data_IF_503466480071
#
_entry.id   IF_503466480071
#
_cell.length_a   1.000
_cell.length_b   1.000
_cell.length_c   1.000
_cell.angle_alpha   90.00
_cell.angle_beta   90.00
_cell.angle_gamma   90.00
#
_symmetry.space_group_name_H-M   'P 1'
#
loop_
_entity.id
_entity.type
_entity.pdbx_description
1 polymer ?
#
# COMPACT_ATOMS: atom_id res chain seq x y z
N UNK A 1 -9.58 -7.37 10.23
CA UNK A 1 -8.57 -7.02 9.18
C UNK A 1 -8.99 -6.23 8.35
N UNK A 2 -10.28 -6.66 7.44
CA UNK A 2 -10.26 -5.70 6.45
C UNK A 2 -11.40 -4.06 6.90
N UNK A 3 -11.99 -3.91 7.99
CA UNK A 3 -12.08 -2.82 9.19
C UNK A 3 -11.15 -2.04 9.23
N UNK A 4 -9.90 -2.74 9.73
CA UNK A 4 -8.75 -2.10 10.09
C UNK A 4 -7.92 -1.46 9.12
N UNK A 5 -7.87 -2.32 7.95
CA UNK A 5 -7.52 -1.54 6.63
C UNK A 5 -7.98 -0.54 6.10
N UNK A 6 -9.18 -0.44 6.38
CA UNK A 6 -10.20 0.51 5.72
C UNK A 6 -10.19 1.82 6.32
N UNK A 7 -10.04 1.82 7.79
CA UNK A 7 -9.58 2.96 8.91
C UNK A 7 -8.50 3.34 8.10
N UNK A 8 -7.07 3.09 7.89
CA UNK A 8 -5.70 3.66 7.41
C UNK A 8 -6.19 3.89 6.09
N UNK A 9 -7.31 3.88 5.13
CA UNK A 9 -7.48 3.98 3.81
C UNK A 9 -7.81 5.28 4.06
N UNK A 10 -9.07 5.51 5.24
CA UNK A 10 -9.82 6.53 5.23
C UNK A 10 -9.01 7.78 5.41
N UNK A 11 -7.06 8.06 6.29
CA UNK A 11 -6.93 8.78 5.54
C UNK A 11 -6.35 9.47 4.89
N UNK A 12 -7.07 8.96 3.19
CA UNK A 12 -6.95 10.15 2.53
C UNK A 12 -8.05 11.75 2.99
N UNK A 13 -9.04 11.40 3.75
CA UNK A 13 -9.17 12.54 4.23
C UNK A 13 -8.28 13.96 4.23
N UNK A 14 -6.74 13.53 4.69
CA UNK A 14 -6.36 14.60 5.06
C UNK A 14 -5.91 15.54 3.69
N UNK A 15 -6.17 14.82 2.41
CA UNK A 15 -5.94 15.14 0.74
C UNK A 15 -6.85 16.38 0.92
N UNK A 16 -8.12 16.79 0.72
CA UNK A 16 -9.40 17.17 1.01
C UNK A 16 -8.90 18.67 2.33
N UNK A 17 -8.86 18.21 3.36
CA UNK A 17 -8.30 18.85 4.24
C UNK A 17 -7.12 20.02 4.28
N UNK A 18 -6.25 19.30 3.63
CA UNK A 18 -4.97 19.91 3.09
C UNK A 18 -4.87 20.65 1.94
N UNK A 19 -5.93 20.64 1.17
CA UNK A 19 -6.43 21.56 0.33
C UNK A 19 -6.58 22.80 0.73
N UNK A 20 -7.57 22.56 1.70
CA UNK A 20 -8.83 23.68 2.28
C UNK A 20 -7.57 24.34 2.91
N UNK A 21 -7.22 23.85 3.82
CA UNK A 21 -5.75 24.79 4.95
C UNK A 21 -5.21 25.89 4.30
N UNK A 22 -4.20 25.25 3.16
CA UNK A 22 -3.23 25.47 2.20
C UNK A 22 -4.09 26.72 1.37
N UNK A 23 -5.28 27.24 1.18
CA UNK A 23 -6.40 27.43 0.75
C UNK A 23 -6.11 29.11 1.58
N UNK A 24 -6.81 28.35 2.61
CA UNK A 24 -6.90 29.65 3.77
C UNK A 24 -5.53 30.17 4.07
N UNK A 25 -4.37 29.77 4.79
CA UNK A 25 -3.03 30.45 4.74
C UNK A 25 -2.17 30.98 3.47
N UNK A 26 -3.34 31.00 2.40
CA UNK A 26 -2.49 32.02 1.57
C UNK A 26 -1.08 31.95 1.14
N UNK A 27 -0.74 33.27 1.48
CA UNK A 27 1.18 33.40 0.90
C UNK A 27 1.99 33.36 2.27
N UNK A 28 1.44 32.78 3.09
CA UNK A 28 2.21 31.92 4.38
C UNK A 28 2.77 31.32 4.28
N UNK A 29 2.41 30.16 3.06
CA UNK A 29 3.29 28.94 3.06
C UNK A 29 3.71 28.79 1.59
N UNK A 30 4.88 28.81 1.18
CA UNK A 30 5.02 28.81 -0.16
C UNK A 30 4.65 27.70 -1.26
N UNK A 31 4.16 28.01 -2.33
CA UNK A 31 4.01 27.00 -3.17
C UNK A 31 4.29 26.00 -2.72
N UNK A 32 5.86 25.77 -3.38
CA UNK A 32 6.46 24.35 -3.41
C UNK A 32 5.83 23.55 -2.71
N UNK A 33 5.77 24.05 -1.24
CA UNK A 33 5.87 23.28 -0.02
C UNK A 33 4.50 23.01 0.17
N UNK A 34 3.48 23.55 -0.23
CA UNK A 34 2.17 22.87 -0.54
C UNK A 34 2.02 22.34 -1.70
N UNK A 35 2.72 22.36 -2.86
CA UNK A 35 1.97 21.15 -3.49
C UNK A 35 2.79 20.24 -3.17
N UNK A 36 4.52 19.63 -2.54
CA UNK A 36 5.32 18.78 -2.42
C UNK A 36 4.39 17.93 -1.17
N UNK A 37 3.12 18.57 -0.30
CA UNK A 37 2.92 17.82 0.92
C UNK A 37 1.83 17.56 0.38
N UNK A 38 0.73 17.80 -0.61
CA UNK A 38 -0.11 17.41 -1.47
C UNK A 38 0.12 16.52 -2.29
N UNK A 39 0.99 16.06 -3.03
CA UNK A 39 1.71 15.50 -3.92
C UNK A 39 2.29 14.04 -3.35
N UNK A 40 2.68 14.01 -1.90
CA UNK A 40 3.22 12.69 -1.46
C UNK A 40 1.94 12.59 -0.73
N UNK A 41 0.65 13.02 -0.38
CA UNK A 41 -0.63 12.64 0.66
C UNK A 41 -1.19 11.84 -0.61
N UNK A 42 -1.57 12.57 -1.67
CA UNK A 42 -2.30 11.95 -2.79
C UNK A 42 -1.41 10.76 -3.45
N UNK A 43 -0.28 11.36 -4.09
CA UNK A 43 0.81 9.50 -4.74
C UNK A 43 0.22 8.79 -3.86
N UNK A 44 0.97 8.74 -2.50
CA UNK A 44 0.59 7.28 -1.48
C UNK A 44 -0.77 7.39 -1.56
N UNK A 45 -1.54 7.54 -1.40
CA UNK A 45 -3.21 6.77 -1.60
C UNK A 45 -3.26 6.02 -3.08
N UNK A 46 -2.55 6.57 -4.18
CA UNK A 46 -3.17 6.07 -5.13
C UNK A 46 -2.24 4.63 -5.49
N UNK A 47 -0.55 4.83 -4.86
CA UNK A 47 0.12 4.16 -4.62
C UNK A 47 -0.42 2.57 -4.13
N UNK A 48 -1.24 2.94 -3.16
CA UNK A 48 -1.68 1.81 -2.09
C UNK A 48 -2.58 1.52 -3.01
N UNK A 49 -3.75 2.14 -3.21
CA UNK A 49 -5.04 1.74 -4.52
C UNK A 49 -4.55 0.68 -5.37
N UNK A 50 -3.49 1.78 -6.45
CA UNK A 50 -3.13 0.89 -7.32
C UNK A 50 -1.71 -0.34 -7.18
N UNK A 51 -1.08 0.04 -7.23
CA UNK A 51 0.27 -0.39 -7.25
C UNK A 51 0.26 -2.07 -7.40
N UNK A 52 -0.77 -2.72 -6.68
CA UNK A 52 -0.51 -3.96 -6.62
C UNK A 52 -1.08 -4.73 -7.69
N UNK A 53 -2.35 -3.55 -8.23
CA UNK A 53 -3.55 -4.15 -9.38
C UNK A 53 -2.07 -4.10 -10.50
N UNK A 54 -1.91 -3.00 -10.60
CA UNK A 54 -0.78 -2.54 -11.64
C UNK A 54 0.50 -3.09 -12.20
N UNK A 55 0.76 -3.93 -10.78
CA UNK A 55 1.99 -5.03 -10.95
C UNK A 55 1.57 -6.10 -11.37
N UNK A 56 0.39 -6.72 -11.55
CA UNK A 56 -0.63 -8.11 -11.58
C UNK A 56 -0.91 -7.35 -13.12
N UNK A 57 -1.43 -6.97 -12.92
CA UNK A 57 -2.36 -6.74 -14.60
C UNK A 57 -1.33 -6.36 -15.71
N UNK A 58 -0.97 -5.41 -15.30
CA UNK A 58 0.08 -4.54 -16.84
C UNK A 58 1.59 -5.51 -16.69
N UNK A 59 2.12 -6.39 -15.92
CA UNK A 59 3.25 -7.06 -16.08
C UNK A 59 2.38 -7.85 -17.70
N UNK A 60 1.02 -8.25 -17.32
CA UNK A 60 0.52 -9.21 -18.83
C UNK A 60 -0.62 -8.53 -19.72
N UNK A 61 -0.70 -7.14 -19.59
CA UNK A 61 -1.05 -6.52 -20.43
C UNK A 61 -0.93 -6.18 -21.73
N UNK A 62 0.70 -5.99 -21.81
CA UNK A 62 0.97 -6.03 -23.46
C UNK A 62 1.12 -7.37 -24.56
N UNK A 63 0.93 -8.51 -23.57
CA UNK A 63 0.84 -9.75 -24.23
C UNK A 63 -0.25 -9.99 -24.61
N UNK A 64 -1.55 -8.98 -24.04
CA UNK A 64 -2.93 -9.66 -24.32
C UNK A 64 -3.41 -9.03 -24.93
N UNK A 65 -2.64 -7.34 -25.15
CA UNK A 65 -3.65 -5.94 -25.68
C UNK A 65 -2.63 -6.16 -27.53
N UNK A 66 -1.36 -6.72 -27.39
CA UNK A 66 -0.40 -6.20 -28.65
C UNK A 66 -1.18 -6.91 -29.55
N UNK A 67 -1.11 -5.89 -30.67
CA UNK A 67 -1.36 -6.57 -31.81
C UNK A 67 -0.65 -7.41 -32.74
N UNK A 68 -0.43 -7.61 -33.96
CA UNK A 68 0.53 -8.64 -34.39
C UNK A 68 1.52 -7.47 -35.09
N UNK A 69 1.02 -6.42 -35.84
CA UNK A 69 2.05 -5.75 -36.27
C UNK A 69 3.01 -4.70 -35.00
N UNK A 70 2.34 -4.35 -33.74
CA UNK A 70 3.14 -4.21 -32.58
C UNK A 70 4.08 -5.44 -31.95
N UNK A 71 3.72 -6.63 -32.54
CA UNK A 71 4.49 -7.81 -31.69
C UNK A 71 5.86 -7.75 -32.74
N UNK A 72 6.30 -7.27 -33.83
CA UNK A 72 7.43 -7.19 -34.60
C UNK A 72 8.00 -5.71 -34.44
N UNK A 73 7.57 -4.55 -33.43
CA UNK A 73 8.24 -3.86 -33.47
C UNK A 73 9.62 -4.12 -32.54
N UNK A 74 10.36 -3.42 -32.27
CA UNK A 74 11.77 -3.20 -31.42
C UNK A 74 11.26 -2.68 -29.76
N UNK A 75 10.37 -2.47 -29.79
CA UNK A 75 9.37 -2.04 -28.67
C UNK A 75 9.17 -3.31 -27.75
N UNK A 76 8.45 -4.25 -28.70
CA UNK A 76 7.90 -5.19 -27.91
C UNK A 76 9.06 -6.34 -28.09
N UNK A 77 10.53 -6.75 -28.59
CA UNK A 77 11.37 -7.28 -28.25
C UNK A 77 12.45 -6.75 -27.06
N UNK A 78 12.17 -5.44 -27.04
CA UNK A 78 12.61 -4.88 -25.65
C UNK A 78 12.28 -4.74 -24.92
N UNK A 79 10.96 -4.64 -24.17
CA UNK A 79 10.06 -5.02 -23.56
C UNK A 79 9.92 -6.14 -22.19
N UNK A 80 10.48 -6.90 -22.58
CA UNK A 80 10.49 -8.14 -21.51
C UNK A 80 12.06 -8.04 -20.38
N UNK A 81 13.21 -7.39 -21.53
CA UNK A 81 14.56 -6.96 -21.35
C UNK A 81 14.66 -5.44 -19.71
N UNK A 82 13.26 -4.29 -20.34
CA UNK A 82 13.22 -3.68 -19.61
C UNK A 82 12.64 -3.94 -18.53
N UNK A 83 11.28 -4.45 -18.36
CA UNK A 83 10.95 -5.03 -17.49
C UNK A 83 11.57 -5.82 -16.26
N UNK A 84 12.50 -6.81 -16.87
CA UNK A 84 13.73 -7.66 -16.42
C UNK A 84 14.47 -7.19 -15.23
N UNK A 85 15.33 -5.70 -15.97
CA UNK A 85 15.75 -5.05 -15.55
C UNK A 85 15.38 -4.43 -14.31
N UNK A 86 13.84 -3.43 -14.19
CA UNK A 86 13.23 -2.61 -13.68
C UNK A 86 12.84 -3.71 -12.61
N UNK A 87 12.48 -5.03 -12.55
CA UNK A 87 12.17 -6.20 -11.60
C UNK A 87 13.35 -6.49 -10.78
N UNK A 88 14.69 -6.86 -11.43
CA UNK A 88 15.79 -6.92 -10.85
C UNK A 88 16.18 -5.20 -9.53
N UNK A 89 16.36 -3.86 -10.50
CA UNK A 89 16.28 -3.42 -9.64
C UNK A 89 15.18 -3.09 -8.30
N UNK A 90 13.97 -2.98 -8.63
CA UNK A 90 12.97 -3.40 -7.25
C UNK A 90 13.43 -4.34 -6.65
N UNK A 91 13.76 -5.51 -6.91
CA UNK A 91 13.82 -6.36 -5.74
C UNK A 91 15.31 -6.53 -4.92
N UNK A 92 16.24 -5.74 -5.79
CA UNK A 92 17.39 -5.12 -4.52
C UNK A 92 17.16 -4.05 -3.70
N UNK A 93 16.14 -3.32 -4.29
CA UNK A 93 15.61 -2.18 -3.15
C UNK A 93 14.63 -2.99 -2.21
N UNK A 94 13.78 -3.67 -2.37
CA UNK A 94 13.29 -4.17 -1.70
C UNK A 94 14.39 -5.15 -0.27
N UNK A 95 15.62 -5.95 -0.95
CA UNK A 95 16.04 -6.92 -0.12
C UNK A 95 17.09 -6.10 0.81
N UNK A 96 17.42 -4.64 0.18
CA UNK A 96 17.71 -3.38 1.21
C UNK A 96 17.05 -2.89 2.21
N UNK A 97 15.25 -2.70 1.78
CA UNK A 97 14.57 -2.56 3.03
C UNK A 97 14.37 -3.69 3.96
N UNK A 98 14.55 -4.82 3.29
CA UNK A 98 14.03 -5.66 4.39
C UNK A 98 15.54 -6.12 5.14
N UNK A 99 16.84 -5.57 5.13
CA UNK A 99 18.11 -5.58 5.71
C UNK A 99 18.08 -4.02 6.41
N UNK A 100 17.82 -3.42 6.46
CA UNK A 100 17.72 -2.48 6.66
C UNK A 100 16.22 -2.22 7.85
N UNK A 101 15.71 -3.00 7.65
CA UNK A 101 14.24 -3.34 8.79
C UNK A 101 14.78 -4.05 9.66
N UNK A 102 15.65 -4.76 9.79
CA UNK A 102 16.14 -5.86 10.80
C UNK A 102 16.84 -5.37 12.11
N UNK A 103 17.18 -4.35 11.86
CA UNK A 103 17.57 -3.33 13.06
C UNK A 103 16.45 -2.69 14.00
N UNK A 104 15.47 -2.37 13.56
CA UNK A 104 14.13 -1.67 13.97
C UNK A 104 13.54 -2.67 14.73
N UNK A 105 13.14 -4.03 14.49
CA UNK A 105 12.54 -5.15 15.13
C UNK A 105 12.92 -5.17 16.70
N UNK A 106 11.83 -4.83 17.59
CA UNK A 106 12.34 -5.46 18.69
C UNK A 106 12.60 -6.81 18.90
N UNK A 107 13.45 -6.96 20.08
CA UNK A 107 14.07 -8.70 20.14
C UNK A 107 12.91 -9.84 20.16
N UNK A 108 13.29 -10.97 19.87
CA UNK A 108 11.99 -12.09 20.22
C UNK A 108 11.71 -11.76 21.37
N UNK A 109 10.21 -12.14 21.68
CA UNK A 109 9.65 -12.18 23.16
C UNK A 109 10.24 -13.90 23.13
N UNK A 110 10.37 -13.36 24.52
CA UNK A 110 10.62 -15.46 25.03
C UNK A 110 9.68 -16.40 24.66
N UNK A 111 8.19 -15.59 25.22
CA UNK A 111 6.60 -16.46 24.65
C UNK A 111 6.84 -17.22 23.45
N UNK A 112 7.40 -16.85 22.74
CA UNK A 112 6.98 -17.39 21.45
C UNK A 112 8.23 -19.04 20.72
N UNK A 113 7.37 -20.06 20.48
CA UNK A 113 8.56 -21.00 19.87
C UNK A 113 9.22 -21.05 18.32
N UNK A 114 10.12 -21.61 18.22
CA UNK A 114 11.27 -21.02 17.64
C UNK A 114 10.49 -21.40 15.67
N UNK A 115 9.84 -22.30 16.01
CA UNK A 115 8.74 -22.25 14.63
C UNK A 115 7.74 -21.34 14.17
N UNK A 116 7.51 -20.30 14.97
CA UNK A 116 7.18 -18.82 14.30
C UNK A 116 7.88 -18.44 13.20
N UNK A 117 9.20 -18.49 13.47
CA UNK A 117 10.03 -18.16 12.08
C UNK A 117 9.26 -18.78 11.13
N UNK A 118 9.30 -19.78 10.93
CA UNK A 118 9.23 -20.51 9.53
C UNK A 118 7.17 -19.88 9.18
N UNK A 119 6.55 -19.66 10.20
CA UNK A 119 5.23 -19.59 9.88
C UNK A 119 5.46 -17.81 8.96
N UNK A 120 6.48 -17.50 9.51
CA UNK A 120 7.04 -15.77 8.98
C UNK A 120 7.73 -15.87 7.98
N UNK A 121 7.84 -16.40 7.57
CA UNK A 121 8.61 -16.59 5.85
C UNK A 121 7.21 -17.25 5.43
N UNK A 122 6.45 -18.43 5.64
CA UNK A 122 5.19 -18.37 4.88
C UNK A 122 4.44 -17.37 4.84
N UNK A 123 4.47 -16.17 5.48
CA UNK A 123 3.64 -15.45 5.72
C UNK A 123 3.99 -14.25 4.28
N UNK A 124 5.41 -14.42 3.67
CA UNK A 124 5.76 -13.80 2.82
C UNK A 124 5.30 -14.21 1.44
N UNK A 125 4.37 -15.65 1.37
CA UNK A 125 4.04 -16.42 0.21
C UNK A 125 2.65 -16.15 -0.18
N UNK A 126 2.24 -15.42 1.09
CA UNK A 126 0.56 -14.60 1.19
C UNK A 126 0.65 -13.34 0.99
N UNK A 127 1.69 -12.68 0.75
CA UNK A 127 1.80 -11.06 0.28
C UNK A 127 1.21 -11.09 -1.18
N UNK A 128 1.54 -11.76 -2.32
CA UNK A 128 0.68 -11.10 -3.24
C UNK A 128 -0.76 -11.62 -3.22
N UNK A 129 -1.15 -12.24 -2.52
CA UNK A 129 -2.63 -12.36 -2.66
C UNK A 129 -3.50 -11.18 -1.32
N UNK A 130 -2.79 -11.10 -0.56
CA UNK A 130 -2.99 -10.55 0.75
C UNK A 130 -2.98 -8.57 0.27
N UNK A 131 -1.85 -8.56 -0.21
CA UNK A 131 -2.18 -7.03 -0.38
C UNK A 131 -2.91 -6.79 -1.80
N UNK A 132 -3.81 -7.80 -2.48
CA UNK A 132 -4.58 -7.16 -3.96
C UNK A 132 -6.36 -7.40 -2.57
N UNK A 133 -6.03 -8.67 -1.88
CA UNK A 133 -7.61 -8.85 -1.39
C UNK A 133 -7.91 -7.58 -0.07
N UNK A 134 -7.02 -7.99 0.81
CA UNK A 134 -6.71 -7.17 2.02
C UNK A 134 -6.63 -5.86 2.31
N UNK A 135 -5.55 -5.76 0.95
CA UNK A 135 -4.78 -3.76 1.21
C UNK A 135 -5.80 -3.17 -0.18
N UNK A 136 -5.57 -3.40 -1.25
CA UNK A 136 -5.97 -2.28 -2.01
C UNK A 136 -7.50 -2.53 -2.66
N UNK A 137 -8.02 -3.48 -2.56
CA UNK A 137 -9.93 -3.62 -2.29
C UNK A 137 -10.39 -2.68 -1.29
N UNK A 138 -9.85 -2.62 0.08
CA UNK A 138 -10.61 -1.63 1.37
C UNK A 138 -9.97 -0.46 0.84
N UNK A 139 -8.96 0.16 0.65
CA UNK A 139 -8.20 1.18 0.18
C UNK A 139 -8.88 1.53 -0.88
N UNK A 140 -9.32 1.15 -1.95
CA UNK A 140 -10.36 1.51 -3.07
C UNK A 140 -11.58 1.71 -2.73
N UNK A 141 -11.94 0.96 -1.61
CA UNK A 141 -13.53 1.41 -1.17
C UNK A 141 -13.52 2.55 0.04
N UNK A 142 -12.12 3.00 0.66
CA UNK A 142 -11.88 4.48 1.52
C UNK A 142 -12.28 5.11 0.72
N UNK A 143 -11.61 5.18 -0.50
CA UNK A 143 -11.67 6.13 -1.50
C UNK A 143 -12.73 6.91 -2.23
N UNK A 144 -13.35 5.65 -2.96
CA UNK A 144 -14.62 5.62 -3.15
C UNK A 144 -15.66 6.38 -2.36
N UNK A 145 -16.02 5.63 -1.35
CA UNK A 145 -16.68 6.32 -0.30
C UNK A 145 -16.86 8.29 -0.10
N UNK A 146 -15.33 8.54 0.00
CA UNK A 146 -15.12 9.88 0.04
C UNK A 146 -15.47 10.49 -1.22
N UNK A 147 -14.96 9.80 -2.61
CA UNK A 147 -15.34 10.59 -3.63
C UNK A 147 -16.85 10.46 -4.15
N UNK A 148 -17.63 9.78 -3.69
CA UNK A 148 -19.04 9.79 -3.17
C UNK A 148 -19.55 10.36 -2.03
N UNK A 149 -19.12 11.37 -1.60
CA UNK A 149 -19.48 11.82 -0.31
C UNK A 149 -20.13 11.55 0.70
N UNK A 150 -20.31 9.84 0.76
CA UNK A 150 -20.31 8.82 1.83
C UNK A 150 -19.06 8.79 2.93
N UNK A 151 -19.30 9.92 3.92
CA UNK A 151 -18.13 9.72 4.99
C UNK A 151 -18.14 8.48 6.08
N UNK A 152 -17.13 7.77 5.78
CA UNK A 152 -17.01 6.85 7.35
C UNK A 152 -16.81 7.53 7.80
N UNK A 153 -17.70 7.39 9.43
CA UNK A 153 -17.40 7.95 10.18
C UNK A 153 -16.37 7.24 11.07
N UNK A 154 -15.70 7.18 12.06
CA UNK A 154 -14.88 6.80 12.89
C UNK A 154 -15.09 5.45 13.73
N UNK A 155 -15.22 4.01 12.99
CA UNK A 155 -15.46 2.91 13.89
C UNK A 155 -14.27 2.71 14.51
N UNK A 156 -15.16 2.68 16.07
CA UNK A 156 -13.58 2.44 17.10
C UNK A 156 -13.42 1.00 17.68
N UNK A 157 -12.45 0.64 17.75
CA UNK A 157 -11.62 -0.46 18.04
C UNK A 157 -12.27 -1.21 19.01
N UNK A 158 -13.22 -1.97 19.04
CA UNK A 158 -13.96 -2.42 20.33
C UNK A 158 -12.92 -3.57 21.03
N UNK A 159 -12.47 -3.18 21.55
CA UNK A 159 -11.24 -3.55 22.42
C UNK A 159 -12.18 -4.30 23.87
N UNK A 160 -12.15 -5.87 23.14
CA UNK A 160 -12.83 -6.56 23.91
C UNK A 160 -11.53 -6.94 24.77
N UNK A 161 -11.70 -6.38 26.19
CA UNK A 161 -10.71 -6.87 27.61
C UNK A 161 -11.10 -7.95 28.11
N UNK A 162 -10.43 -9.33 28.30
CA UNK A 162 -11.00 -10.49 28.45
C UNK A 162 -10.59 -10.52 30.06
N UNK A 163 -11.74 -9.92 30.71
CA UNK A 163 -12.26 -10.01 32.31
C UNK A 163 -11.56 -11.72 32.55
N UNK A 164 -10.36 -11.72 33.14
CA UNK A 164 -10.19 -13.00 34.00
C UNK A 164 -10.78 -13.18 35.12
N UNK A 165 -11.55 -13.45 35.41
CA UNK A 165 -12.31 -14.11 36.49
C UNK A 165 -11.19 -14.56 37.43
N UNK A 166 -11.06 -14.02 38.27
CA UNK A 166 -10.06 -14.60 39.57
C UNK A 166 -11.11 -15.58 40.10
N UNK A 167 -11.19 -16.84 39.87
CA UNK A 167 -11.11 -17.96 40.81
C UNK A 167 -10.84 -17.52 41.78
N UNK A 168 -11.42 -17.48 43.35
CA UNK A 168 -10.58 -17.44 44.30
C UNK A 168 -10.78 -19.19 44.86
#
# INVERSE_FOLDING_TARGET
MYAQQRRWAWGTEHVPYLLYEFGKKGKQIPLWKKFKWVFIEWEGKWSWCLVALLITVLGRLPLWVAPESVRQSALFFNAPYLLQTLMTIAMLGMVLSAVLSFPLLPPRPDSHPRHMYLIMLLQWLLLPISLIFLSAIPAIDAVTHLMFGKYLGFNVSQKKRRVAVHTK
#
